data_IF_257919446702
#
_entry.id   IF_257919446702
#
_cell.length_a   1.000
_cell.length_b   1.000
_cell.length_c   1.000
_cell.angle_alpha   90.00
_cell.angle_beta   90.00
_cell.angle_gamma   90.00
#
_symmetry.space_group_name_H-M   'P 1'
#
loop_
_entity.id
_entity.type
_entity.pdbx_description
1 polymer ?
#
# COMPACT_ATOMS: atom_id res chain seq x y z
N UNK A 1 11.24 4.81 -1.97
CA UNK A 1 11.26 3.96 -2.22
C UNK A 1 9.64 3.42 -2.15
N UNK A 2 8.89 2.35 -2.76
CA UNK A 2 7.86 2.05 -3.11
C UNK A 2 8.00 0.55 -2.85
N UNK A 3 6.87 0.05 -2.13
CA UNK A 3 7.53 -1.98 -1.99
C UNK A 3 6.10 -2.14 -1.94
N UNK A 4 5.71 -2.97 -3.24
CA UNK A 4 4.26 -3.55 -3.69
C UNK A 4 4.30 -5.01 -3.53
N UNK A 5 3.37 -5.95 -2.83
CA UNK A 5 3.21 -6.79 -2.11
C UNK A 5 1.57 -7.34 -2.73
N UNK A 6 1.71 -8.11 -3.87
CA UNK A 6 0.43 -8.66 -3.84
C UNK A 6 0.16 -10.07 -3.16
N UNK A 7 -0.79 -10.71 -2.15
CA UNK A 7 -0.95 -11.47 -1.92
C UNK A 7 -2.17 -12.69 -2.91
N UNK A 8 -1.50 -13.49 -3.26
CA UNK A 8 -2.70 -14.17 -4.36
C UNK A 8 -3.24 -15.34 -3.42
N UNK A 9 -2.72 -16.12 -2.38
CA UNK A 9 -3.01 -17.11 -1.82
C UNK A 9 -3.18 -17.68 -0.72
N UNK A 10 -4.03 -18.37 0.02
CA UNK A 10 -3.79 -18.67 1.98
C UNK A 10 -2.67 -20.30 1.49
N UNK A 11 -2.51 -20.53 0.54
CA UNK A 11 -1.37 -22.16 0.09
C UNK A 11 0.07 -21.44 -0.29
N UNK A 12 0.85 -21.21 0.66
CA UNK A 12 1.96 -21.06 0.67
C UNK A 12 3.16 -21.77 -0.89
N UNK A 13 3.03 -20.37 -1.77
CA UNK A 13 2.81 -20.85 -3.20
C UNK A 13 4.46 -21.33 -3.08
N UNK A 14 5.27 -22.10 -4.09
CA UNK A 14 6.34 -22.70 -4.14
C UNK A 14 7.82 -21.96 -3.49
N UNK A 15 8.97 -23.20 -3.65
CA UNK A 15 9.82 -22.78 -3.23
C UNK A 15 11.11 -21.48 -3.49
N UNK A 16 10.81 -21.16 -4.36
CA UNK A 16 11.92 -20.01 -5.12
C UNK A 16 11.45 -18.71 -5.07
N UNK A 17 10.91 -18.51 -3.79
CA UNK A 17 10.58 -17.08 -3.37
C UNK A 17 10.64 -17.06 -1.82
N UNK A 18 12.08 -17.37 -1.31
CA UNK A 18 11.78 -17.52 0.15
C UNK A 18 11.92 -16.06 0.94
N UNK A 19 12.49 -14.64 0.16
CA UNK A 19 12.26 -13.37 0.71
C UNK A 19 10.36 -13.07 0.92
N UNK A 20 9.75 -13.78 -0.07
CA UNK A 20 8.32 -13.23 -0.46
C UNK A 20 7.49 -14.05 1.01
N UNK A 21 7.92 -15.21 1.11
CA UNK A 21 7.26 -15.95 2.27
C UNK A 21 7.24 -15.37 3.49
N UNK A 22 8.57 -14.68 4.12
CA UNK A 22 9.04 -13.95 4.93
C UNK A 22 7.71 -13.14 5.60
N UNK A 23 7.75 -12.07 4.75
CA UNK A 23 6.44 -11.26 4.18
C UNK A 23 5.40 -11.44 4.85
N UNK A 24 4.58 -12.69 3.97
CA UNK A 24 3.28 -13.47 3.54
C UNK A 24 3.32 -14.36 4.87
N UNK A 25 3.82 -14.79 5.37
CA UNK A 25 3.98 -15.28 6.94
C UNK A 25 3.77 -14.75 7.99
N UNK A 26 4.43 -13.07 7.98
CA UNK A 26 4.22 -12.19 8.87
C UNK A 26 3.03 -11.47 8.95
N UNK A 27 1.98 -11.29 7.79
CA UNK A 27 1.05 -10.73 7.36
C UNK A 27 0.14 -11.61 7.69
N UNK A 28 0.00 -13.05 7.77
CA UNK A 28 -0.62 -14.14 7.75
C UNK A 28 -0.60 -14.74 9.41
N UNK A 29 0.24 -14.08 10.36
CA UNK A 29 0.49 -14.41 11.55
C UNK A 29 -0.48 -14.10 12.12
N UNK A 30 -1.31 -15.12 13.07
CA UNK A 30 -2.49 -14.34 13.97
C UNK A 30 -3.88 -14.60 13.27
N UNK A 31 -3.72 -15.12 12.17
CA UNK A 31 -5.10 -15.00 11.53
C UNK A 31 -5.37 -16.44 11.48
N UNK A 32 -6.04 -17.13 12.63
CA UNK A 32 -6.48 -19.02 12.95
C UNK A 32 -7.67 -18.90 12.15
N UNK A 33 -8.43 -18.21 11.84
CA UNK A 33 -9.93 -19.07 10.74
C UNK A 33 -9.67 -18.67 9.35
N UNK A 34 -10.28 -19.74 8.80
CA UNK A 34 -10.95 -19.47 7.19
C UNK A 34 -10.85 -18.12 6.45
N UNK A 35 -12.06 -17.22 7.57
CA UNK A 35 -12.48 -16.44 7.16
C UNK A 35 -11.51 -15.10 7.21
N UNK A 36 -10.85 -14.82 8.29
CA UNK A 36 -9.13 -14.04 8.96
C UNK A 36 -8.59 -14.39 7.78
N UNK A 37 -8.05 -15.15 7.19
CA UNK A 37 -7.38 -15.08 5.91
C UNK A 37 -7.49 -15.09 4.75
N UNK A 38 -8.79 -15.37 4.76
CA UNK A 38 -9.72 -14.37 3.11
C UNK A 38 -9.59 -13.33 3.45
N UNK A 39 -10.12 -12.47 4.62
CA UNK A 39 -9.70 -11.26 4.62
C UNK A 39 -8.53 -10.49 4.57
N UNK A 40 -7.53 -11.40 4.64
CA UNK A 40 -6.14 -10.80 4.72
C UNK A 40 -5.90 -10.97 2.83
N UNK A 41 -6.57 -11.51 2.26
CA UNK A 41 -6.60 -11.34 0.58
C UNK A 41 -5.88 -9.51 0.05
N UNK A 42 -5.60 -9.64 -1.26
CA UNK A 42 -5.76 -8.70 -1.36
C UNK A 42 -4.33 -8.13 -1.75
N UNK A 43 -3.82 -6.47 -2.22
CA UNK A 43 -2.79 -5.98 -2.33
C UNK A 43 -2.22 -5.12 -1.41
N UNK A 44 -0.97 -5.04 -0.82
CA UNK A 44 -0.21 -4.39 0.23
C UNK A 44 0.72 -3.31 -1.09
N UNK A 45 0.64 -2.18 -0.31
CA UNK A 45 1.41 -0.85 -0.64
C UNK A 45 1.79 -0.41 0.43
N UNK A 46 3.61 -0.24 0.71
CA UNK A 46 4.44 0.49 1.84
C UNK A 46 5.20 1.43 0.92
N UNK A 47 4.85 2.28 1.34
CA UNK A 47 5.66 3.77 0.67
C UNK A 47 6.45 3.97 1.94
N UNK A 48 7.87 3.87 1.35
CA UNK A 48 9.23 4.24 2.83
C UNK A 48 9.20 5.87 1.94
N UNK A 49 9.18 6.99 3.12
CA UNK A 49 9.47 8.25 2.97
C UNK A 49 10.64 8.42 3.67
N UNK A 50 11.78 9.25 2.94
CA UNK A 50 11.98 9.97 3.85
C UNK A 50 12.44 11.54 3.26
N UNK A 51 12.46 12.76 3.90
CA UNK A 51 12.84 13.83 3.96
C UNK A 51 13.68 14.64 4.98
N UNK A 52 15.08 14.98 4.84
CA UNK A 52 15.59 15.69 5.60
C UNK A 52 15.24 17.25 6.15
N UNK A 53 14.11 17.68 5.60
CA UNK A 53 13.77 19.25 5.74
C UNK A 53 12.40 19.11 6.53
N UNK A 54 13.04 18.92 8.10
CA UNK A 54 12.72 19.20 8.88
C UNK A 54 10.95 20.08 9.47
N UNK A 55 11.77 21.62 8.92
CA UNK A 55 10.99 22.33 9.00
C UNK A 55 9.63 23.18 7.80
N UNK A 56 9.27 22.21 7.11
CA UNK A 56 7.90 22.06 6.08
C UNK A 56 6.50 22.17 6.84
N UNK A 57 6.63 21.85 8.24
CA UNK A 57 5.52 21.02 8.34
C UNK A 57 4.81 19.49 8.56
N UNK A 58 3.66 19.32 9.01
CA UNK A 58 3.19 17.86 8.77
C UNK A 58 3.66 17.06 7.71
N UNK A 59 3.57 15.92 7.60
CA UNK A 59 3.82 15.13 6.00
C UNK A 59 2.65 14.30 5.62
N UNK A 60 2.49 14.52 4.75
CA UNK A 60 1.00 13.88 4.62
C UNK A 60 1.40 12.96 2.97
N UNK A 61 1.05 11.36 3.51
CA UNK A 61 1.01 10.79 2.24
C UNK A 61 -0.26 10.85 1.38
N UNK A 62 -0.61 11.02 0.11
CA UNK A 62 -1.58 10.43 -0.45
C UNK A 62 -1.45 9.18 -1.58
N UNK A 63 -1.89 8.01 -1.91
CA UNK A 63 -2.45 7.21 -2.09
C UNK A 63 -3.69 7.01 -3.16
N UNK A 64 -3.27 6.97 -4.27
CA UNK A 64 -4.68 7.08 -5.06
C UNK A 64 -4.05 5.64 -5.98
N UNK A 65 -5.35 5.09 -6.17
CA UNK A 65 -5.58 3.56 -7.09
C UNK A 65 -6.67 3.62 -7.98
N UNK A 66 -6.71 2.73 -8.81
CA UNK A 66 -7.95 2.78 -9.74
C UNK A 66 -8.19 1.19 -9.66
N UNK A 67 -9.24 0.20 -9.40
CA UNK A 67 -9.74 -1.04 -9.83
C UNK A 67 -10.02 -1.43 -10.61
N UNK A 68 -10.07 -2.77 -11.38
CA UNK A 68 -10.83 -3.08 -12.62
C UNK A 68 -12.61 -2.90 -12.49
N UNK A 69 -12.95 -3.04 -11.28
CA UNK A 69 -14.39 -3.56 -11.55
C UNK A 69 -15.02 -2.06 -11.40
N UNK A 70 -14.23 -0.75 -10.72
CA UNK A 70 -14.92 0.88 -10.35
C UNK A 70 -15.07 1.27 -11.36
N UNK A 71 -15.13 1.17 -12.94
CA UNK A 71 -15.16 1.96 -14.08
C UNK A 71 -14.70 3.21 -14.06
N UNK A 72 -13.16 3.16 -13.88
CA UNK A 72 -12.06 4.32 -13.80
C UNK A 72 -12.19 4.94 -12.22
N UNK A 73 -13.25 4.80 -11.56
CA UNK A 73 -13.26 5.41 -10.34
C UNK A 73 -11.75 5.41 -9.11
N UNK A 74 -11.32 6.60 -9.14
CA UNK A 74 -10.29 6.87 -8.16
C UNK A 74 -10.43 6.50 -6.59
N UNK A 75 -9.63 5.68 -6.22
CA UNK A 75 -9.94 5.74 -4.80
C UNK A 75 -8.81 6.43 -3.91
N UNK A 76 -8.82 7.10 -2.94
CA UNK A 76 -8.03 8.00 -2.29
C UNK A 76 -7.88 7.67 -0.84
N UNK A 77 -6.69 7.27 -0.48
CA UNK A 77 -5.94 6.68 1.05
C UNK A 77 -5.17 7.75 1.24
N UNK A 78 -4.54 8.07 2.29
CA UNK A 78 -4.15 9.22 3.22
C UNK A 78 -3.49 8.60 4.55
N UNK A 79 -2.38 9.00 4.85
CA UNK A 79 -1.50 8.62 5.65
C UNK A 79 -1.02 10.18 6.21
N UNK A 80 -0.81 10.81 7.71
CA UNK A 80 -0.63 11.80 7.96
C UNK A 80 0.70 11.48 9.29
N UNK A 81 1.83 11.93 9.13
CA UNK A 81 2.56 12.31 9.87
C UNK A 81 2.83 13.59 10.63
N UNK A 82 3.24 13.72 11.95
CA UNK A 82 3.86 14.79 12.23
C UNK A 82 5.19 15.11 12.46
N UNK A 83 5.22 16.82 11.78
CA UNK A 83 6.03 17.76 11.46
C UNK A 83 7.31 17.42 11.69
N UNK A 84 7.45 16.47 12.99
CA UNK A 84 8.58 16.11 13.58
C UNK A 84 9.76 14.76 12.86
N UNK A 85 8.39 14.80 11.98
CA UNK A 85 9.33 13.34 11.42
C UNK A 85 10.07 13.52 10.19
N UNK A 86 11.48 12.83 10.15
CA UNK A 86 11.82 13.10 8.50
C UNK A 86 11.97 11.87 7.75
N UNK A 87 11.44 10.62 8.40
CA UNK A 87 11.49 9.11 7.95
C UNK A 87 10.22 8.25 8.93
N UNK A 88 9.46 7.93 7.13
CA UNK A 88 8.44 6.98 7.93
C UNK A 88 7.97 5.90 6.78
N UNK A 89 6.96 5.18 7.60
CA UNK A 89 6.86 4.37 6.53
C UNK A 89 4.83 4.17 6.59
N UNK A 90 4.49 4.59 5.16
CA UNK A 90 2.97 4.45 4.88
C UNK A 90 3.09 3.14 4.43
N UNK A 91 1.58 2.36 5.24
CA UNK A 91 1.11 0.98 4.85
C UNK A 91 -0.43 1.09 4.47
N UNK A 92 -0.62 0.84 2.84
CA UNK A 92 -1.78 0.96 2.54
C UNK A 92 -2.57 -0.37 2.11
N UNK A 93 -3.32 -1.04 2.67
CA UNK A 93 -3.79 -2.11 2.82
C UNK A 93 -5.46 -2.60 2.34
N UNK A 94 -5.15 -3.00 0.99
CA UNK A 94 -6.54 -3.17 -0.28
C UNK A 94 -6.97 -4.50 -0.01
N UNK A 95 -7.45 -5.05 1.37
CA UNK A 95 -7.67 -6.26 1.05
C UNK A 95 -9.53 -6.97 1.38
N UNK A 96 -9.68 -8.05 1.46
CA UNK A 96 -11.00 -8.37 1.84
C UNK A 96 -12.12 -7.57 0.70
N UNK A 97 -13.17 -7.66 1.61
CA UNK A 97 -14.17 -6.48 0.54
C UNK A 97 -13.60 -5.67 -0.41
N UNK A 98 -13.08 -5.01 -0.03
CA UNK A 98 -12.40 -3.94 -0.80
C UNK A 98 -11.91 -4.28 -2.02
N UNK A 99 -10.55 -5.21 -1.98
CA UNK A 99 -10.04 -5.95 -3.09
C UNK A 99 -11.41 -6.80 -3.62
N UNK A 100 -12.18 -7.63 -2.91
CA UNK A 100 -12.91 -8.19 -4.21
C UNK A 100 -14.14 -8.01 -4.53
N UNK A 101 -14.43 -6.89 -4.24
CA UNK A 101 -15.95 -5.86 -4.90
C UNK A 101 -15.15 -5.16 -5.77
N UNK A 102 -13.76 -4.53 -5.48
CA UNK A 102 -13.20 -3.63 -6.72
C UNK A 102 -12.55 -4.45 -7.33
N UNK A 103 -12.25 -5.49 -6.82
CA UNK A 103 -11.39 -6.26 -8.35
C UNK A 103 -9.82 -5.69 -8.23
N UNK A 104 -8.83 -6.20 -8.89
CA UNK A 104 -7.40 -6.24 -9.13
C UNK A 104 -6.93 -4.25 -9.07
N UNK A 105 -6.00 -4.32 -8.56
CA UNK A 105 -5.56 -2.56 -8.80
C UNK A 105 -4.88 -2.27 -9.94
N UNK A 106 -5.48 -1.34 -11.18
CA UNK A 106 -5.02 -1.37 -12.68
C UNK A 106 -3.79 -0.47 -12.00
N UNK A 107 -4.17 0.87 -11.83
CA UNK A 107 -2.77 1.68 -11.46
C UNK A 107 -2.87 2.39 -10.35
N UNK A 108 -2.01 2.90 -9.87
CA UNK A 108 -1.57 3.62 -8.73
C UNK A 108 -0.85 4.99 -8.73
N UNK A 109 -0.98 5.72 -7.81
CA UNK A 109 0.06 7.18 -7.51
C UNK A 109 0.19 6.89 -6.09
N UNK A 110 1.33 7.68 -5.57
CA UNK A 110 1.85 7.70 -4.14
C UNK A 110 2.68 9.32 -4.25
N UNK A 111 1.47 10.09 -4.04
CA UNK A 111 2.36 11.76 -3.78
C UNK A 111 2.56 12.30 -2.32
N UNK A 112 3.65 12.49 -1.97
CA UNK A 112 4.12 12.82 -0.80
C UNK A 112 4.11 14.39 -0.44
N UNK A 113 3.45 14.62 0.51
CA UNK A 113 3.14 16.34 0.53
C UNK A 113 3.67 16.86 1.93
N UNK A 114 4.61 17.82 2.48
CA UNK A 114 5.05 18.14 3.27
C UNK A 114 4.76 19.87 3.38
N UNK A 115 3.62 20.30 4.50
CA UNK A 115 3.08 21.54 4.44
C UNK A 115 2.29 21.92 3.92
N UNK A 116 1.88 21.21 3.26
CA UNK A 116 0.89 21.36 1.95
C UNK A 116 2.17 21.54 0.21
N UNK A 117 3.41 21.21 -0.04
CA UNK A 117 3.92 21.00 -0.67
C UNK A 117 4.25 19.67 -1.02
N UNK A 118 4.02 19.54 -2.77
CA UNK A 118 4.46 18.22 -3.06
C UNK A 118 5.69 17.84 -3.12
N UNK A 119 6.16 17.16 -2.32
CA UNK A 119 8.02 16.61 -2.41
C UNK A 119 8.32 16.03 -3.34
N UNK A 120 7.04 14.78 -3.72
CA UNK A 120 7.93 13.67 -4.56
C UNK A 120 6.40 12.80 -4.93
N UNK A 121 6.49 12.25 -5.83
CA UNK A 121 5.36 11.60 -6.79
C UNK A 121 5.63 9.99 -7.25
N UNK A 122 5.25 9.00 -6.84
CA UNK A 122 5.79 7.80 -7.52
C UNK A 122 4.21 7.18 -7.63
N UNK A 123 4.20 6.82 -9.03
CA UNK A 123 3.25 5.81 -9.40
C UNK A 123 3.93 4.90 -10.41
N UNK A 124 2.60 3.73 -10.97
CA UNK A 124 2.28 2.75 -11.35
C UNK A 124 2.58 3.12 -13.11
N UNK A 125 3.62 2.37 -13.46
CA UNK A 125 3.71 2.54 -15.31
C UNK A 125 2.22 2.54 -16.20
N UNK A 126 0.86 2.32 -15.56
CA UNK A 126 -0.07 2.56 -15.88
C UNK A 126 -1.10 3.37 -15.43
N UNK A 127 -0.37 4.36 -14.60
CA UNK A 127 -1.25 5.18 -14.33
C UNK A 127 -0.39 6.85 -15.42
N UNK A 128 -1.61 7.06 -16.33
CA UNK A 128 -2.00 8.16 -16.96
C UNK A 128 -2.75 9.64 -16.56
#
# INVERSE_FOLDING_TARGET
MVKHLHLKTTNVVSRDQMMLRGEQNSKLYGAVTKEERRDRLGEYFAVNWEDEQVAMGEVKIVFTYLQSSTASKQHVMSETFPASTTSGKAEFDIIGEAHREGGRILAWKAELFRGGKKLSMEHSYLWQ
#
